data_IF_087554674230
#
_entry.id   IF_087554674230
#
_cell.length_a   1.000
_cell.length_b   1.000
_cell.length_c   1.000
_cell.angle_alpha   90.00
_cell.angle_beta   90.00
_cell.angle_gamma   90.00
#
_symmetry.space_group_name_H-M   'P 1'
#
loop_
_entity.id
_entity.type
_entity.pdbx_description
1 polymer ?
#
# COMPACT_ATOMS: atom_id res chain seq x y z
N UNK A 1 45.78 35.84 44.01
CA UNK A 1 46.52 36.76 43.65
C UNK A 1 46.46 36.33 41.87
N UNK A 2 45.81 37.43 40.88
CA UNK A 2 45.52 38.35 41.31
C UNK A 2 44.30 38.80 39.91
N UNK A 3 43.47 39.75 40.45
CA UNK A 3 41.98 40.45 39.40
C UNK A 3 43.01 42.07 39.32
N UNK A 4 42.80 42.46 38.22
CA UNK A 4 42.35 43.86 37.58
C UNK A 4 43.22 44.44 36.88
N UNK A 5 43.53 45.24 36.53
CA UNK A 5 43.42 46.15 35.31
C UNK A 5 42.31 46.35 33.73
N UNK A 6 41.21 46.78 33.64
CA UNK A 6 41.39 48.48 33.37
C UNK A 6 42.19 49.25 32.09
N UNK A 7 42.00 49.80 30.74
CA UNK A 7 40.83 50.16 30.62
C UNK A 7 40.75 50.81 29.03
N UNK A 8 39.58 51.05 29.09
CA UNK A 8 39.52 52.28 27.46
C UNK A 8 40.25 51.72 26.46
N UNK A 9 39.86 51.97 25.44
CA UNK A 9 40.39 52.46 24.01
C UNK A 9 39.08 52.56 22.98
N UNK A 10 38.36 53.98 22.77
CA UNK A 10 37.75 54.09 21.65
C UNK A 10 38.50 54.23 20.41
N UNK A 11 38.47 53.00 19.27
CA UNK A 11 39.19 53.20 17.84
C UNK A 11 37.75 53.07 16.67
N UNK A 12 37.34 53.81 16.07
CA UNK A 12 36.81 53.65 14.68
C UNK A 12 37.08 51.86 13.96
N UNK A 13 36.14 52.04 13.42
CA UNK A 13 35.82 50.39 12.55
C UNK A 13 36.26 50.87 11.29
N UNK A 14 37.13 51.82 10.57
CA UNK A 14 37.44 51.70 9.04
C UNK A 14 39.07 51.96 9.48
N UNK A 15 39.65 51.01 8.71
CA UNK A 15 40.80 51.13 8.05
C UNK A 15 41.46 50.13 9.18
N UNK A 16 41.50 48.75 8.34
CA UNK A 16 42.59 47.46 8.72
C UNK A 16 41.46 46.26 8.19
N UNK A 17 41.66 46.29 7.16
CA UNK A 17 40.70 44.81 6.29
C UNK A 17 42.00 44.70 4.84
N UNK A 18 43.26 44.40 4.98
CA UNK A 18 44.04 44.21 3.76
C UNK A 18 45.62 43.94 4.60
N UNK A 19 45.38 42.37 4.82
CA UNK A 19 46.83 41.76 4.91
C UNK A 19 46.26 40.53 6.18
N UNK A 20 45.93 39.21 5.01
CA UNK A 20 46.35 37.78 6.61
C UNK A 20 45.38 37.00 5.02
N UNK A 21 45.92 36.06 5.09
CA UNK A 21 46.20 35.17 3.59
C UNK A 21 44.79 34.08 3.05
N UNK A 22 44.90 33.77 1.97
CA UNK A 22 43.80 32.94 1.44
C UNK A 22 43.13 31.81 2.70
N UNK A 23 42.25 31.92 2.70
CA UNK A 23 41.26 31.12 3.83
C UNK A 23 41.04 30.44 2.00
N UNK A 24 41.11 28.98 2.73
CA UNK A 24 40.14 27.26 2.50
C UNK A 24 38.83 28.11 1.60
N UNK A 25 38.18 28.72 0.86
CA UNK A 25 37.31 28.66 0.14
C UNK A 25 37.46 27.20 -0.36
N UNK A 26 37.11 25.92 0.11
CA UNK A 26 36.79 24.85 -0.36
C UNK A 26 35.16 25.91 -0.51
N UNK A 27 35.10 25.93 -2.14
CA UNK A 27 33.74 25.39 -2.69
C UNK A 27 33.37 23.82 -2.55
N UNK A 28 32.93 23.44 -1.80
CA UNK A 28 32.22 22.45 -1.84
C UNK A 28 30.67 22.74 -2.37
N UNK A 29 31.03 22.39 -3.81
CA UNK A 29 29.94 22.37 -4.64
C UNK A 29 29.30 21.19 -4.16
N UNK A 30 28.13 21.97 -3.34
CA UNK A 30 26.36 20.50 -2.58
C UNK A 30 26.23 19.98 -4.14
N UNK A 31 26.63 18.81 -4.35
CA UNK A 31 25.73 17.70 -5.05
C UNK A 31 24.09 18.57 -4.56
N UNK A 32 23.49 18.21 -5.63
CA UNK A 32 22.26 18.53 -5.96
C UNK A 32 21.51 17.47 -4.80
N UNK A 33 22.07 16.35 -4.81
CA UNK A 33 21.35 15.35 -3.74
C UNK A 33 21.77 15.62 -2.31
N UNK A 34 22.60 16.20 -1.56
CA UNK A 34 23.10 16.80 -0.64
C UNK A 34 21.63 18.04 -0.22
N UNK A 35 21.72 18.66 -1.04
CA UNK A 35 20.40 19.67 -0.82
C UNK A 35 18.67 19.16 -0.72
N UNK A 36 18.37 17.63 -1.32
CA UNK A 36 17.38 17.29 -1.10
C UNK A 36 17.29 15.90 -0.50
N UNK A 37 18.54 15.73 0.43
CA UNK A 37 18.68 14.96 1.67
C UNK A 37 18.63 15.81 2.76
N UNK A 38 18.40 17.53 2.80
CA UNK A 38 18.25 18.16 3.73
C UNK A 38 16.88 18.66 3.46
N UNK A 39 15.79 18.32 2.91
CA UNK A 39 14.32 18.38 2.91
C UNK A 39 14.15 17.91 3.75
N UNK A 40 13.72 19.24 5.07
CA UNK A 40 13.10 19.31 6.21
C UNK A 40 12.94 18.11 7.28
N UNK A 41 13.64 16.72 7.90
CA UNK A 41 13.07 15.46 8.79
C UNK A 41 11.63 16.51 9.28
N UNK A 42 10.73 15.68 9.67
CA UNK A 42 9.47 16.26 10.20
C UNK A 42 9.74 16.33 11.37
N UNK A 43 9.11 17.40 11.99
CA UNK A 43 9.60 17.99 13.19
C UNK A 43 9.38 17.07 14.39
N UNK A 44 10.56 16.29 14.66
CA UNK A 44 10.33 15.17 15.43
C UNK A 44 10.15 15.54 17.02
N UNK A 45 8.92 15.57 17.46
CA UNK A 45 8.95 15.38 18.78
C UNK A 45 9.72 14.53 19.90
N UNK A 46 10.66 14.16 19.72
CA UNK A 46 11.44 13.53 20.81
C UNK A 46 10.88 13.77 22.50
N UNK A 47 10.57 13.78 23.32
CA UNK A 47 11.40 13.89 24.61
C UNK A 47 12.26 14.73 25.47
N UNK A 48 12.94 15.83 25.31
CA UNK A 48 14.20 16.63 25.42
C UNK A 48 15.07 16.04 26.34
N UNK A 49 14.74 14.57 27.21
CA UNK A 49 15.43 14.22 28.28
C UNK A 49 15.52 12.27 27.73
N UNK A 50 15.89 12.11 26.69
CA UNK A 50 16.60 11.03 26.00
C UNK A 50 17.47 10.89 26.64
N UNK A 51 18.01 9.87 27.74
CA UNK A 51 19.57 9.60 27.92
C UNK A 51 20.40 9.25 26.74
N UNK A 52 19.97 9.29 25.50
CA UNK A 52 20.86 8.92 24.29
C UNK A 52 20.99 10.02 23.80
N UNK A 53 21.78 10.89 23.51
CA UNK A 53 21.85 11.96 22.89
C UNK A 53 22.08 12.33 21.45
N UNK A 54 21.69 10.85 20.51
CA UNK A 54 22.25 10.85 19.54
C UNK A 54 20.96 10.24 18.43
N UNK A 55 20.31 10.30 18.71
CA UNK A 55 18.91 9.30 18.22
C UNK A 55 18.22 10.19 17.11
N UNK A 56 18.27 11.48 17.50
CA UNK A 56 18.04 12.43 16.34
C UNK A 56 18.78 12.58 15.34
N UNK A 57 19.79 12.06 15.52
CA UNK A 57 21.14 12.07 14.04
C UNK A 57 21.30 10.73 13.47
N UNK A 58 20.74 10.14 14.04
CA UNK A 58 20.58 8.86 13.53
C UNK A 58 19.38 8.93 12.13
N UNK A 59 20.47 8.05 10.91
CA UNK A 59 19.60 8.12 9.60
C UNK A 59 18.03 6.97 9.81
N UNK A 60 17.36 7.52 9.42
CA UNK A 60 15.83 7.27 9.43
C UNK A 60 15.50 5.62 8.93
N UNK A 61 16.62 5.01 8.03
CA UNK A 61 16.39 3.44 7.79
C UNK A 61 17.37 2.55 8.76
N UNK A 62 18.08 3.37 9.80
CA UNK A 62 18.33 2.61 11.27
C UNK A 62 17.92 2.17 11.61
N UNK A 63 18.27 0.87 12.56
CA UNK A 63 17.36 1.15 14.15
C UNK A 63 17.83 1.43 14.94
N UNK A 64 16.50 1.78 16.38
CA UNK A 64 16.81 2.27 17.23
C UNK A 64 16.71 0.87 18.16
N UNK A 65 18.15 0.96 18.94
CA UNK A 65 18.04 -0.16 19.67
C UNK A 65 17.05 -0.17 21.05
N UNK A 66 16.74 -1.47 21.49
CA UNK A 66 15.36 -1.49 22.33
C UNK A 66 16.09 -1.58 23.73
N UNK A 67 16.39 -0.54 24.18
CA UNK A 67 16.60 0.00 25.81
C UNK A 67 16.09 0.02 26.93
N UNK A 68 14.60 -0.06 26.21
CA UNK A 68 13.74 -0.56 27.80
C UNK A 68 14.20 -1.34 29.35
N UNK A 69 15.26 -2.43 28.38
CA UNK A 69 15.63 -3.45 29.89
C UNK A 69 16.84 -2.55 30.32
N UNK A 70 17.23 -1.12 30.13
CA UNK A 70 18.38 -0.75 30.98
C UNK A 70 18.11 0.72 31.51
N UNK A 71 16.67 1.12 31.06
CA UNK A 71 16.27 2.46 31.67
C UNK A 71 15.56 2.17 33.30
N UNK A 72 16.43 3.26 33.95
CA UNK A 72 15.83 3.46 35.72
C UNK A 72 15.61 4.44 36.07
N UNK A 73 14.34 4.90 36.25
CA UNK A 73 13.61 3.52 36.41
C UNK A 73 12.60 3.04 35.37
N UNK A 74 12.52 1.55 35.53
CA UNK A 74 11.72 0.75 34.30
C UNK A 74 10.33 1.29 34.02
N UNK A 75 10.36 1.88 33.22
CA UNK A 75 8.98 2.49 32.13
C UNK A 75 9.43 4.11 32.34
N UNK A 76 10.39 4.40 32.72
CA UNK A 76 10.54 6.16 31.81
C UNK A 76 10.69 6.20 30.61
N UNK A 77 11.40 5.12 29.78
CA UNK A 77 11.54 5.80 28.08
C UNK A 77 10.59 4.69 27.27
N UNK A 78 9.69 6.09 26.67
CA UNK A 78 8.72 5.62 25.62
C UNK A 78 8.68 6.40 24.45
N UNK A 79 8.51 5.68 23.32
CA UNK A 79 8.78 5.83 22.00
C UNK A 79 7.61 6.40 21.88
N UNK A 80 7.36 7.90 21.01
CA UNK A 80 6.23 8.37 20.18
C UNK A 80 6.42 8.54 19.11
N UNK A 81 4.94 8.42 18.19
CA UNK A 81 5.13 8.40 16.77
C UNK A 81 4.45 9.97 16.76
N UNK A 82 5.00 10.91 17.07
CA UNK A 82 3.61 12.15 17.33
C UNK A 82 2.50 12.19 18.22
N UNK A 83 1.58 13.23 17.78
CA UNK A 83 0.51 14.12 18.57
C UNK A 83 -0.80 13.03 18.22
N UNK A 84 -1.74 12.98 19.03
CA UNK A 84 -3.03 12.10 18.96
C UNK A 84 -3.73 12.86 18.05
N UNK A 85 -4.03 12.08 16.63
CA UNK A 85 -4.76 12.38 15.22
C UNK A 85 -4.28 13.47 14.83
N UNK A 86 -2.75 13.29 14.81
CA UNK A 86 -2.00 14.16 13.38
C UNK A 86 -1.22 13.30 12.97
N UNK A 87 -1.89 12.56 11.39
CA UNK A 87 -1.14 11.72 10.58
C UNK A 87 0.71 12.02 9.97
N UNK A 88 1.38 11.83 10.24
CA UNK A 88 2.54 11.92 9.96
C UNK A 88 2.54 11.39 8.49
N UNK A 89 1.59 11.00 8.02
CA UNK A 89 1.47 9.74 6.65
C UNK A 89 0.59 10.62 5.72
N UNK A 90 0.78 9.99 4.50
CA UNK A 90 0.52 10.39 2.91
C UNK A 90 -0.94 9.65 3.24
N UNK A 91 -1.99 10.58 3.63
CA UNK A 91 -3.40 10.03 3.21
C UNK A 91 -3.96 10.34 1.33
N UNK A 92 -2.88 10.08 0.62
CA UNK A 92 -3.29 9.94 -0.83
C UNK A 92 -3.45 8.63 -1.24
N UNK A 93 -2.90 7.41 -0.19
CA UNK A 93 -3.49 6.05 -0.32
C UNK A 93 -4.88 5.82 0.03
N UNK A 94 -6.32 5.92 -0.22
CA UNK A 94 -7.21 5.86 -0.02
C UNK A 94 -7.78 4.63 0.81
N UNK A 95 -6.74 3.83 0.33
CA UNK A 95 -6.97 2.22 1.22
C UNK A 95 -5.70 1.68 2.34
N UNK A 96 -5.69 2.67 2.84
CA UNK A 96 -4.06 1.92 3.36
C UNK A 96 -3.05 1.22 3.38
N UNK A 97 -3.09 0.90 2.10
CA UNK A 97 -2.37 -0.20 1.43
C UNK A 97 -1.39 -0.87 1.95
N UNK A 98 -0.45 1.06 1.48
CA UNK A 98 1.17 0.82 2.16
C UNK A 98 1.30 0.48 3.71
N UNK A 99 0.34 1.11 4.46
CA UNK A 99 0.18 1.42 5.85
C UNK A 99 -0.09 -0.08 6.78
N UNK A 100 -1.04 -1.01 5.67
CA UNK A 100 -1.30 -2.52 5.83
C UNK A 100 -0.30 -3.38 5.76
N UNK A 101 0.40 -2.88 4.81
CA UNK A 101 1.73 -3.77 4.54
C UNK A 101 3.33 -3.73 4.98
N UNK A 102 3.23 -2.07 5.30
CA UNK A 102 4.35 -2.31 6.12
C UNK A 102 4.50 -2.12 7.71
N UNK A 103 2.92 -1.92 8.12
CA UNK A 103 3.00 -2.02 9.16
C UNK A 103 1.70 -2.92 9.97
N UNK A 104 1.70 -4.01 10.01
CA UNK A 104 0.57 -5.22 10.21
C UNK A 104 0.07 -4.57 11.42
N UNK A 105 0.30 -4.00 12.57
CA UNK A 105 0.21 -3.52 13.72
C UNK A 105 -0.41 -1.89 14.05
N UNK A 106 -0.69 -1.17 12.74
CA UNK A 106 -1.22 -0.03 12.73
C UNK A 106 -2.16 0.44 13.87
N UNK A 107 -1.90 1.55 14.46
CA UNK A 107 -3.05 1.97 15.55
C UNK A 107 -4.00 2.57 14.84
N UNK A 108 -5.39 2.64 14.73
CA UNK A 108 -5.71 3.86 14.18
C UNK A 108 -6.13 5.67 15.35
N UNK A 109 -5.31 5.47 16.29
CA UNK A 109 -5.06 6.55 17.52
C UNK A 109 -4.58 8.13 16.11
N UNK A 110 -4.15 7.33 15.16
CA UNK A 110 -3.21 8.81 14.53
C UNK A 110 -4.25 9.45 13.09
N UNK A 111 -5.27 8.62 13.06
CA UNK A 111 -6.24 8.85 11.99
C UNK A 111 -6.84 10.40 12.44
N UNK A 112 -6.74 11.03 11.47
CA UNK A 112 -7.56 12.50 11.39
C UNK A 112 -8.63 12.68 11.57
N UNK A 113 -9.39 11.39 11.39
CA UNK A 113 -10.86 10.94 11.08
C UNK A 113 -11.38 10.96 12.97
N UNK A 114 -10.53 10.59 13.70
CA UNK A 114 -10.47 10.04 15.18
C UNK A 114 -10.64 11.39 15.65
N UNK A 115 -9.68 12.32 15.31
CA UNK A 115 -9.55 13.72 15.50
C UNK A 115 -10.99 14.22 16.54
N UNK A 116 -11.92 14.31 15.96
CA UNK A 116 -13.14 14.84 16.71
C UNK A 116 -13.90 14.64 17.95
N UNK A 117 -13.67 12.90 17.71
CA UNK A 117 -13.96 11.84 18.83
C UNK A 117 -13.15 12.48 20.19
N UNK A 118 -11.89 12.50 19.81
CA UNK A 118 -10.84 12.14 21.28
C UNK A 118 -10.78 13.89 21.15
N UNK A 119 -11.39 15.00 20.76
CA UNK A 119 -11.33 16.32 21.00
C UNK A 119 -12.36 16.54 22.11
N UNK A 120 -13.62 16.06 21.45
CA UNK A 120 -15.03 16.35 21.98
C UNK A 120 -15.00 15.39 23.77
N UNK A 121 -14.34 14.13 23.60
CA UNK A 121 -14.34 13.10 24.62
C UNK A 121 -13.76 13.10 25.74
N UNK A 122 -13.43 13.69 26.91
CA UNK A 122 -12.25 13.88 27.86
C UNK A 122 -12.22 12.41 28.46
N UNK A 123 -13.51 11.44 28.52
CA UNK A 123 -13.45 10.21 29.24
C UNK A 123 -12.50 9.33 28.12
N UNK A 124 -12.61 9.48 27.08
CA UNK A 124 -11.27 8.89 26.23
C UNK A 124 -10.57 8.90 26.15
N UNK A 125 -10.19 10.67 26.20
CA UNK A 125 -8.69 10.64 26.51
C UNK A 125 -7.91 10.20 28.19
N UNK A 126 -8.67 10.28 29.20
CA UNK A 126 -8.59 9.38 30.53
C UNK A 126 -8.13 8.59 30.14
N UNK A 127 -9.09 7.54 29.19
CA UNK A 127 -8.56 6.10 29.49
C UNK A 127 -7.80 5.80 28.68
N UNK A 128 -7.59 6.34 27.31
CA UNK A 128 -6.50 6.00 26.74
C UNK A 128 -4.80 6.27 27.66
N UNK A 129 -4.86 7.63 28.73
CA UNK A 129 -3.92 7.80 29.44
C UNK A 129 -3.49 6.69 30.88
N UNK A 130 -5.01 6.30 31.17
CA UNK A 130 -4.59 5.49 32.19
C UNK A 130 -4.38 3.89 31.46
N UNK A 131 -4.34 3.47 30.51
CA UNK A 131 -4.06 2.37 29.83
C UNK A 131 -2.63 2.53 29.09
N UNK A 132 -1.50 3.63 29.33
CA UNK A 132 -0.26 4.17 28.99
C UNK A 132 -0.04 3.74 27.20
N UNK A 133 -1.45 4.39 26.94
CA UNK A 133 -1.23 4.39 25.47
C UNK A 133 -0.94 5.67 24.62
N UNK A 134 -1.29 6.75 25.25
CA UNK A 134 -0.87 8.12 25.35
C UNK A 134 -0.65 8.67 26.27
N UNK A 135 0.72 9.70 26.46
CA UNK A 135 1.13 10.15 27.72
C UNK A 135 0.64 11.45 27.80
N UNK A 136 1.33 12.15 28.66
CA UNK A 136 0.23 13.51 29.10
C UNK A 136 0.33 14.17 27.88
N UNK A 137 1.04 14.56 26.97
CA UNK A 137 1.20 15.44 26.17
C UNK A 137 0.06 15.24 24.97
N UNK A 138 -0.47 14.15 25.20
CA UNK A 138 -1.80 13.75 24.37
C UNK A 138 -1.08 13.11 22.97
N UNK A 139 0.68 12.55 23.19
CA UNK A 139 1.28 11.70 22.17
C UNK A 139 0.87 10.32 22.32
N UNK A 140 1.03 9.91 21.40
CA UNK A 140 0.90 7.89 20.97
C UNK A 140 2.06 7.13 21.82
N UNK A 141 2.15 6.38 22.48
CA UNK A 141 3.09 5.71 23.32
C UNK A 141 3.42 4.29 22.47
N UNK A 142 4.10 4.19 21.88
CA UNK A 142 4.50 2.78 20.70
C UNK A 142 5.69 1.89 21.40
N UNK A 143 5.52 1.33 20.94
CA UNK A 143 7.00 -0.15 21.09
C UNK A 143 7.99 -0.06 20.47
N UNK A 144 9.44 0.03 20.65
CA UNK A 144 10.78 0.03 20.15
C UNK A 144 10.74 -0.38 18.24
N UNK A 145 9.79 -1.67 18.36
CA UNK A 145 9.85 -2.43 17.72
C UNK A 145 8.87 -1.74 16.59
N UNK A 146 7.86 -0.62 16.75
CA UNK A 146 6.43 0.00 16.67
C UNK A 146 6.99 1.13 15.90
N UNK A 147 8.25 1.96 16.87
CA UNK A 147 8.90 2.85 16.49
C UNK A 147 9.84 2.46 15.31
N UNK A 148 10.71 1.51 15.43
CA UNK A 148 11.32 1.18 14.13
C UNK A 148 10.68 0.74 12.94
N UNK A 149 9.57 0.32 12.73
CA UNK A 149 8.84 0.39 11.57
C UNK A 149 8.13 1.83 11.04
N UNK A 150 7.84 2.10 11.71
CA UNK A 150 7.53 3.85 11.43
C UNK A 150 8.69 4.33 11.14
N UNK A 151 9.97 4.40 11.51
CA UNK A 151 11.22 5.25 10.63
C UNK A 151 11.25 4.56 9.54
N UNK A 152 11.67 3.58 8.93
CA UNK A 152 11.34 2.49 8.18
C UNK A 152 10.30 3.39 7.20
N UNK A 153 9.28 3.20 7.73
CA UNK A 153 8.41 3.83 6.63
C UNK A 153 8.40 5.25 6.16
N UNK A 154 9.12 5.71 7.31
CA UNK A 154 9.11 7.62 6.65
C UNK A 154 10.70 7.36 5.98
N UNK A 155 11.40 6.62 5.98
CA UNK A 155 12.71 6.68 5.06
C UNK A 155 12.15 6.39 3.80
N UNK A 156 11.04 5.35 3.61
CA UNK A 156 10.77 4.97 2.60
C UNK A 156 9.79 5.96 1.58
N UNK A 157 9.13 6.95 1.99
CA UNK A 157 8.57 8.17 1.98
C UNK A 157 9.17 9.53 0.96
N UNK A 158 10.32 9.37 2.06
CA UNK A 158 11.11 10.60 2.11
C UNK A 158 11.95 9.90 0.54
N UNK A 159 12.47 8.21 0.53
CA UNK A 159 13.56 8.12 -0.94
C UNK A 159 12.31 8.34 -1.90
N UNK A 160 11.00 8.13 -2.03
CA UNK A 160 10.14 8.33 -2.68
C UNK A 160 9.54 10.11 -3.23
N UNK A 161 10.14 10.64 -2.40
CA UNK A 161 10.10 12.59 -2.61
C UNK A 161 10.65 12.33 -3.48
N UNK A 162 12.57 12.09 -2.98
CA UNK A 162 13.34 12.38 -3.89
C UNK A 162 13.56 11.69 -5.25
N UNK A 163 13.15 10.57 -5.51
CA UNK A 163 12.95 9.65 -6.47
C UNK A 163 11.87 10.96 -7.38
N UNK A 164 11.08 11.07 -7.02
CA UNK A 164 9.96 11.79 -8.07
C UNK A 164 10.36 13.52 -8.34
N UNK A 165 11.40 14.07 -7.37
CA UNK A 165 11.57 15.18 -7.83
C UNK A 165 13.03 14.66 -8.73
N UNK A 166 13.68 13.86 -8.82
CA UNK A 166 14.88 13.65 -9.73
C UNK A 166 14.28 13.34 -10.72
N UNK A 167 12.88 12.05 -10.82
CA UNK A 167 12.60 11.95 -12.12
C UNK A 167 12.10 13.80 -13.24
N UNK A 168 11.85 14.35 -11.97
CA UNK A 168 10.93 15.97 -12.52
C UNK A 168 12.09 16.29 -12.84
N UNK A 169 13.43 17.28 -12.35
CA UNK A 169 14.40 17.51 -12.77
C UNK A 169 15.36 16.95 -13.80
N UNK A 170 15.33 15.45 -14.06
CA UNK A 170 15.47 15.25 -15.38
C UNK A 170 14.72 15.25 -16.88
N UNK A 171 13.09 15.51 -16.44
CA UNK A 171 12.19 15.70 -17.51
C UNK A 171 12.48 17.30 -17.84
N UNK A 172 12.69 18.16 -16.82
CA UNK A 172 13.26 19.64 -17.55
C UNK A 172 14.36 19.87 -17.96
N UNK A 173 15.03 19.05 -17.81
CA UNK A 173 16.58 18.97 -18.35
C UNK A 173 16.34 18.33 -20.25
N UNK A 174 15.46 17.58 -19.92
CA UNK A 174 15.65 17.17 -21.28
C UNK A 174 14.72 17.97 -22.15
N UNK A 175 13.59 18.85 -21.89
CA UNK A 175 12.89 19.62 -22.63
C UNK A 175 13.70 20.65 -22.57
N UNK A 176 14.73 21.86 -21.38
CA UNK A 176 15.40 22.08 -22.11
C UNK A 176 16.24 22.31 -22.86
N UNK A 177 16.94 20.84 -22.84
CA UNK A 177 17.65 20.53 -24.21
C UNK A 177 16.89 20.75 -25.72
N UNK A 178 16.14 20.35 -25.57
CA UNK A 178 15.46 20.69 -26.36
C UNK A 178 14.76 21.30 -26.94
N UNK A 179 14.33 22.62 -26.32
CA UNK A 179 14.05 23.99 -26.64
C UNK A 179 15.50 24.64 -27.27
N UNK A 180 16.45 24.43 -26.45
CA UNK A 180 17.91 24.99 -27.18
C UNK A 180 18.05 24.33 -28.51
N UNK A 181 17.52 23.65 -29.10
CA UNK A 181 18.07 23.49 -30.48
C UNK A 181 17.58 24.32 -31.38
N UNK A 182 18.54 25.29 -32.09
CA UNK A 182 17.77 26.13 -33.30
C UNK A 182 17.05 25.42 -34.03
N UNK A 183 15.59 26.24 -34.30
CA UNK A 183 15.33 26.21 -35.42
C UNK A 183 15.87 26.18 -36.66
N UNK A 184 16.03 25.10 -37.52
CA UNK A 184 16.85 24.63 -38.82
C UNK A 184 16.92 26.14 -39.18
N UNK A 185 18.32 26.89 -39.80
CA UNK A 185 17.99 28.08 -40.35
C UNK A 185 17.49 28.42 -41.35
N UNK A 186 16.42 28.92 -41.72
CA UNK A 186 15.95 29.67 -42.66
C UNK A 186 16.45 30.22 -44.00
N UNK A 187 17.90 30.62 -43.34
CA UNK A 187 19.03 31.17 -44.07
C UNK A 187 19.71 30.68 -45.29
N UNK A 188 19.25 29.66 -45.87
CA UNK A 188 19.92 28.87 -46.80
C UNK A 188 19.27 28.72 -47.86
N UNK A 189 18.07 29.48 -48.13
CA UNK A 189 17.57 29.88 -49.55
C UNK A 189 17.70 30.95 -50.51
N UNK A 190 18.83 31.54 -49.55
CA UNK A 190 19.37 32.48 -50.32
C UNK A 190 20.58 32.65 -51.11
N UNK A 191 21.65 31.55 -50.98
CA UNK A 191 22.78 31.50 -51.11
C UNK A 191 23.05 30.05 -51.92
N UNK A 192 21.92 29.51 -52.56
CA UNK A 192 22.25 28.23 -53.39
C UNK A 192 21.03 28.20 -54.30
N UNK A 193 21.79 27.97 -55.54
CA UNK A 193 20.92 27.64 -57.33
C UNK A 193 19.84 26.90 -56.83
N UNK A 194 18.48 26.68 -57.46
CA UNK A 194 17.59 25.86 -57.22
C UNK A 194 17.96 24.58 -57.54
N UNK A 195 18.61 23.74 -58.07
CA UNK A 195 19.11 22.71 -58.63
C UNK A 195 19.33 21.71 -57.17
N UNK A 196 20.89 22.70 -56.99
CA UNK A 196 21.15 22.64 -55.49
C UNK A 196 19.96 22.54 -54.02
N UNK A 197 19.52 23.19 -54.11
CA UNK A 197 18.31 23.20 -53.14
C UNK A 197 17.20 21.63 -53.36
N UNK A 198 17.29 21.49 -54.49
CA UNK A 198 16.56 19.79 -54.89
C UNK A 198 16.93 18.65 -53.72
N UNK A 199 18.38 18.69 -54.24
CA UNK A 199 19.11 17.90 -53.82
C UNK A 199 19.25 18.41 -52.52
N UNK A 200 19.64 19.06 -51.57
CA UNK A 200 19.52 19.42 -50.13
C UNK A 200 17.86 19.38 -49.54
N UNK A 201 16.75 19.20 -50.52
CA UNK A 201 15.93 18.62 -49.71
C UNK A 201 15.91 17.33 -49.73
N UNK A 202 15.98 16.41 -51.28
CA UNK A 202 15.99 15.11 -51.21
C UNK A 202 16.33 14.48 -50.06
N UNK A 203 18.35 15.14 -49.92
CA UNK A 203 19.15 14.35 -48.29
C UNK A 203 18.63 14.86 -47.51
N UNK A 204 17.72 15.93 -47.12
CA UNK A 204 17.11 16.18 -45.88
C UNK A 204 15.72 15.18 -45.36
N UNK A 205 14.92 15.01 -46.31
CA UNK A 205 13.68 14.13 -46.70
C UNK A 205 14.48 12.74 -46.36
N UNK A 206 15.17 12.43 -47.29
CA UNK A 206 16.22 10.56 -46.93
C UNK A 206 16.53 10.89 -45.28
N UNK A 207 17.54 11.70 -44.79
CA UNK A 207 17.31 11.68 -43.68
C UNK A 207 16.43 11.52 -42.87
N UNK A 208 15.20 12.73 -42.86
CA UNK A 208 13.78 12.58 -42.19
C UNK A 208 13.09 11.65 -41.82
N UNK A 209 13.41 10.35 -43.26
CA UNK A 209 12.81 9.30 -43.30
C UNK A 209 13.44 8.38 -41.99
N UNK A 210 14.68 8.03 -42.91
CA UNK A 210 15.45 7.56 -41.77
C UNK A 210 15.76 7.09 -40.44
N UNK A 211 15.40 8.55 -40.24
CA UNK A 211 14.77 9.00 -38.61
C UNK A 211 13.67 8.24 -38.15
N UNK A 212 12.64 8.79 -38.90
CA UNK A 212 11.09 8.24 -38.77
C UNK A 212 11.56 6.48 -38.49
N UNK A 213 12.07 5.89 -39.79
CA UNK A 213 12.30 4.00 -39.80
C UNK A 213 13.44 3.64 -38.54
N UNK A 214 14.29 4.45 -37.51
CA UNK A 214 14.83 3.89 -36.85
C UNK A 214 14.29 4.16 -35.47
N UNK A 215 13.10 5.29 -35.23
CA UNK A 215 11.82 5.78 -34.33
C UNK A 215 10.72 4.58 -34.58
N UNK A 216 10.45 3.83 -35.43
CA UNK A 216 9.87 2.77 -35.29
C UNK A 216 10.33 1.60 -35.21
N UNK A 217 11.21 1.33 -35.39
CA UNK A 217 12.02 0.08 -35.23
C UNK A 217 12.46 0.50 -33.73
N UNK A 218 12.77 0.84 -32.86
CA UNK A 218 12.77 1.09 -31.48
C UNK A 218 11.48 1.39 -31.07
N UNK A 219 10.82 2.02 -31.15
CA UNK A 219 9.18 1.59 -30.59
C UNK A 219 8.77 0.14 -31.14
N UNK A 220 9.06 -0.77 -31.91
CA UNK A 220 8.45 -2.34 -31.79
C UNK A 220 9.73 -2.54 -30.68
N UNK A 221 10.83 -2.21 -30.94
CA UNK A 221 11.78 -2.90 -29.27
C UNK A 221 10.78 -2.89 -28.34
N UNK A 222 10.63 -1.20 -28.39
CA UNK A 222 9.79 -1.27 -26.69
C UNK A 222 8.54 -1.65 -26.30
N UNK A 223 7.78 -2.25 -27.57
CA UNK A 223 6.39 -2.46 -26.90
C UNK A 223 7.02 -4.29 -26.99
N UNK A 224 8.02 -4.72 -27.19
CA UNK A 224 8.07 -6.56 -27.35
C UNK A 224 8.53 -6.31 -25.88
N UNK A 225 9.64 -5.36 -25.22
CA UNK A 225 9.73 -5.12 -24.11
C UNK A 225 8.97 -5.38 -22.94
N UNK A 226 7.52 -4.15 -23.28
CA UNK A 226 6.91 -3.66 -22.75
C UNK A 226 6.20 -5.15 -21.85
N UNK A 227 5.92 -6.00 -23.62
CA UNK A 227 5.06 -7.21 -23.42
C UNK A 227 5.60 -8.29 -22.75
N UNK A 228 7.25 -8.23 -22.93
CA UNK A 228 7.76 -9.32 -22.03
C UNK A 228 7.66 -9.05 -20.60
N UNK A 229 7.69 -7.68 -19.85
CA UNK A 229 7.41 -6.92 -18.62
C UNK A 229 6.39 -8.10 -18.12
N UNK A 230 5.18 -7.38 -18.74
CA UNK A 230 3.80 -7.91 -18.48
C UNK A 230 3.44 -8.91 -18.26
N UNK A 231 3.75 -10.01 -19.30
CA UNK A 231 4.17 -11.36 -19.65
C UNK A 231 4.91 -12.21 -17.75
N UNK A 232 5.91 -11.32 -17.65
CA UNK A 232 6.42 -11.78 -16.38
C UNK A 232 6.02 -11.09 -15.17
N UNK A 233 5.04 -9.97 -14.77
CA UNK A 233 4.38 -9.68 -13.99
C UNK A 233 2.86 -10.56 -13.73
N UNK A 234 2.10 -11.12 -15.08
CA UNK A 234 1.14 -11.92 -15.00
C UNK A 234 1.51 -13.48 -14.15
N UNK A 235 3.06 -13.77 -14.84
CA UNK A 235 3.69 -15.50 -14.44
C UNK A 235 3.82 -14.95 -12.84
N UNK A 236 4.58 -14.21 -12.65
CA UNK A 236 4.77 -13.95 -10.91
C UNK A 236 3.34 -13.36 -9.94
N UNK A 237 2.11 -13.48 -10.38
CA UNK A 237 1.11 -13.28 -9.71
C UNK A 237 0.39 -14.62 -9.41
N UNK A 238 0.50 -15.35 -10.95
CA UNK A 238 0.08 -16.48 -11.13
C UNK A 238 0.66 -17.50 -10.13
N UNK A 239 2.16 -17.32 -9.84
CA UNK A 239 3.34 -17.78 -9.11
C UNK A 239 2.78 -17.42 -7.25
N UNK A 240 2.24 -16.34 -7.42
CA UNK A 240 2.11 -15.46 -5.77
C UNK A 240 0.26 -16.21 -5.18
N UNK A 241 -0.33 -16.30 -5.96
CA UNK A 241 -1.48 -16.80 -5.98
C UNK A 241 -1.50 -18.43 -5.79
N UNK A 242 -0.51 -19.76 -6.70
CA UNK A 242 -0.25 -20.70 -6.52
C UNK A 242 0.48 -20.77 -4.48
N UNK A 243 1.26 -19.92 -4.55
CA UNK A 243 1.89 -20.03 -2.92
C UNK A 243 0.69 -20.23 -1.87
N UNK A 244 -0.01 -18.85 -2.03
CA UNK A 244 -0.95 -18.51 -0.96
C UNK A 244 -1.83 -19.64 -0.91
N UNK A 245 -2.13 -20.15 -2.20
CA UNK A 245 -2.91 -21.65 -2.28
C UNK A 245 -2.74 -22.36 -1.18
N UNK A 246 -1.40 -22.95 -1.44
CA UNK A 246 -0.50 -24.01 -0.99
C UNK A 246 -0.05 -23.76 0.41
N UNK A 247 0.21 -22.33 0.90
CA UNK A 247 0.34 -22.17 2.45
C UNK A 247 -1.32 -22.21 3.08
N UNK A 248 -2.14 -21.88 2.27
CA UNK A 248 -3.93 -21.84 3.17
C UNK A 248 -4.01 -23.32 3.30
N UNK A 249 -3.71 -24.18 2.37
CA UNK A 249 -4.31 -25.71 2.45
C UNK A 249 -3.07 -26.01 3.46
N UNK A 250 -1.91 -25.87 3.89
CA UNK A 250 -0.82 -26.62 5.00
C UNK A 250 -1.25 -25.97 6.05
N UNK A 251 -1.81 -25.00 6.35
CA UNK A 251 -2.43 -24.48 7.54
C UNK A 251 -3.82 -24.78 7.91
N UNK A 252 -4.72 -25.10 6.35
CA UNK A 252 -6.11 -26.46 7.34
C UNK A 252 -5.75 -27.59 7.32
N UNK A 253 -4.88 -28.48 7.04
CA UNK A 253 -3.86 -29.48 6.78
C UNK A 253 -3.58 -30.02 8.32
N UNK A 254 -2.24 -28.57 8.74
CA UNK A 254 -2.21 -28.55 9.99
C UNK A 254 -2.95 -28.21 11.12
N UNK A 255 -4.31 -27.88 11.06
CA UNK A 255 -5.16 -27.49 11.96
C UNK A 255 -5.95 -29.03 11.86
N UNK A 256 -6.62 -29.48 11.07
CA UNK A 256 -7.41 -31.08 11.34
C UNK A 256 -6.13 -32.13 11.65
N UNK A 257 -5.05 -31.98 11.25
CA UNK A 257 -4.30 -32.78 12.04
C UNK A 257 -3.92 -32.55 12.98
N UNK A 258 -3.87 -31.48 13.89
CA UNK A 258 -3.90 -31.02 15.33
C UNK A 258 -4.95 -31.85 16.23
N UNK A 259 -6.51 -31.85 15.15
CA UNK A 259 -7.64 -32.17 16.15
C UNK A 259 -7.40 -33.71 16.01
N UNK A 260 -7.17 -34.33 15.33
CA UNK A 260 -6.95 -35.55 15.56
C UNK A 260 -6.00 -36.15 16.31
N UNK A 261 -4.43 -35.70 16.07
CA UNK A 261 -3.59 -35.72 17.16
C UNK A 261 -4.03 -35.51 18.81
N UNK A 262 -4.95 -34.17 18.91
CA UNK A 262 -5.50 -34.24 20.17
C UNK A 262 -6.44 -35.47 20.37
N UNK A 263 -7.31 -36.08 20.02
CA UNK A 263 -8.16 -37.00 19.68
C UNK A 263 -7.62 -38.73 20.07
N UNK A 264 -6.33 -38.69 19.39
CA UNK A 264 -5.55 -39.55 19.76
C UNK A 264 -5.18 -39.67 21.51
N UNK A 265 -4.35 -38.32 21.50
CA UNK A 265 -4.47 -38.01 23.06
C UNK A 265 -5.00 -38.09 24.03
N UNK A 266 -6.10 -37.76 23.70
CA UNK A 266 -7.10 -37.66 24.63
C UNK A 266 -7.74 -39.37 24.88
N UNK A 267 -7.79 -39.92 23.95
CA UNK A 267 -7.77 -41.79 23.71
C UNK A 267 -6.65 -42.12 24.71
N UNK A 268 -5.58 -41.85 24.68
CA UNK A 268 -4.53 -42.35 25.25
C UNK A 268 -4.58 -42.11 27.26
N UNK A 269 -4.89 -40.92 27.23
CA UNK A 269 -5.37 -40.68 28.60
C UNK A 269 -6.31 -41.36 29.18
N UNK A 270 -7.64 -41.70 28.56
CA UNK A 270 -8.65 -42.53 29.50
C UNK A 270 -7.89 -43.70 29.15
N UNK A 271 -7.90 -44.44 28.43
CA UNK A 271 -7.12 -45.92 28.56
C UNK A 271 -5.86 -46.07 29.47
N UNK A 272 -4.86 -45.03 30.10
CA UNK A 272 -4.06 -44.65 31.34
C UNK A 272 -4.83 -44.78 32.50
N UNK A 273 -5.92 -43.70 32.66
CA UNK A 273 -6.75 -43.36 33.59
C UNK A 273 -7.71 -45.15 34.03
N UNK A 274 -7.97 -45.70 33.31
CA UNK A 274 -8.65 -46.94 32.70
C UNK A 274 -7.96 -48.31 33.06
N UNK A 275 -6.56 -48.61 33.01
CA UNK A 275 -5.87 -49.13 33.23
C UNK A 275 -5.49 -48.42 34.87
N UNK A 276 -5.07 -47.90 35.77
CA UNK A 276 -4.97 -47.63 36.98
C UNK A 276 -6.59 -47.93 37.54
N UNK A 277 -7.93 -47.33 36.96
CA UNK A 277 -9.13 -48.31 37.40
C UNK A 277 -8.99 -49.68 37.84
N UNK A 278 -8.41 -50.71 36.65
CA UNK A 278 -8.88 -52.08 36.65
C UNK A 278 -7.59 -52.23 37.37
N UNK A 279 -6.35 -51.73 37.54
CA UNK A 279 -5.32 -52.14 38.87
C UNK A 279 -5.61 -51.81 40.13
N UNK A 280 -6.55 -50.82 40.22
CA UNK A 280 -7.47 -51.06 41.75
C UNK A 280 -7.92 -51.68 41.92
N UNK A 281 -8.55 -52.30 40.97
CA UNK A 281 -9.77 -53.05 41.03
C UNK A 281 -9.09 -54.53 41.64
N UNK A 282 -8.37 -54.70 40.65
CA UNK A 282 -7.59 -56.15 40.71
C UNK A 282 -6.81 -56.06 42.16
N UNK A 283 -6.45 -55.19 42.86
CA UNK A 283 -5.74 -55.42 44.19
C UNK A 283 -7.03 -55.52 44.97
N UNK A 284 -7.92 -55.22 44.91
CA UNK A 284 -9.40 -54.91 45.66
C UNK A 284 -10.17 -56.64 45.39
N UNK A 285 -9.75 -57.25 44.34
CA UNK A 285 -10.34 -58.63 43.78
C UNK A 285 -9.24 -60.10 44.45
N UNK A 286 -8.64 -59.60 45.35
CA UNK A 286 -7.49 -60.79 45.74
C UNK A 286 -7.85 -61.93 46.75
N UNK A 287 -9.24 -62.06 46.56
CA UNK A 287 -9.71 -63.16 46.89
C UNK A 287 -9.70 -64.55 45.89
N UNK A 288 -9.56 -65.79 47.16
CA UNK A 288 -8.96 -66.91 46.02
C UNK A 288 -9.79 -67.61 45.47
N UNK A 289 -9.54 -68.01 44.13
CA UNK A 289 -9.66 -67.98 42.94
C UNK A 289 -9.52 -69.57 42.31
N UNK A 290 -10.70 -69.82 41.63
CA UNK A 290 -10.86 -71.20 40.51
C UNK A 290 -11.63 -70.84 39.16
N UNK A 291 -11.21 -70.35 38.59
CA UNK A 291 -12.27 -69.80 37.20
C UNK A 291 -11.16 -68.79 36.41
N UNK A 292 -9.99 -69.09 36.37
CA UNK A 292 -9.20 -68.36 35.15
C UNK A 292 -9.10 -68.05 33.91
N UNK A 293 -9.24 -69.43 33.53
CA UNK A 293 -9.25 -70.08 32.28
C UNK A 293 -10.09 -69.48 31.26
N UNK A 294 -11.56 -69.82 31.75
CA UNK A 294 -12.49 -69.16 31.09
C UNK A 294 -12.63 -67.42 30.87
N UNK A 295 -12.50 -66.87 31.39
CA UNK A 295 -12.16 -65.28 31.53
C UNK A 295 -10.76 -64.64 30.97
N UNK A 296 -10.05 -65.32 30.34
CA UNK A 296 -9.22 -64.98 29.33
C UNK A 296 -9.37 -66.07 27.88
N UNK A 297 -10.17 -66.50 27.43
CA UNK A 297 -10.22 -66.78 26.27
C UNK A 297 -11.53 -65.58 25.96
N UNK A 298 -12.49 -65.65 27.04
CA UNK A 298 -13.22 -64.26 26.46
C UNK A 298 -12.81 -63.42 26.63
N UNK A 299 -11.71 -62.61 27.47
CA UNK A 299 -11.76 -61.54 27.13
C UNK A 299 -10.02 -61.28 25.73
N UNK A 300 -9.64 -62.45 25.12
CA UNK A 300 -8.80 -62.35 24.27
C UNK A 300 -10.07 -62.53 22.69
N UNK A 301 -11.23 -63.18 23.06
CA UNK A 301 -12.10 -62.99 21.98
C UNK A 301 -12.46 -61.51 22.05
N UNK A 302 -12.75 -60.98 23.21
CA UNK A 302 -13.69 -59.24 22.98
C UNK A 302 -12.85 -58.47 23.00
N UNK A 303 -11.27 -58.51 22.97
CA UNK A 303 -10.65 -58.17 22.50
C UNK A 303 -10.20 -58.45 21.00
N UNK A 304 -10.04 -58.44 20.27
CA UNK A 304 -10.06 -58.95 18.50
C UNK A 304 -11.30 -58.40 18.08
N UNK A 305 -12.81 -58.21 18.75
CA UNK A 305 -13.59 -57.68 18.42
C UNK A 305 -13.50 -56.47 18.22
N UNK A 306 -13.01 -55.66 19.31
CA UNK A 306 -12.83 -54.20 19.48
C UNK A 306 -11.85 -53.97 18.23
N UNK A 307 -10.45 -54.43 18.57
CA UNK A 307 -9.67 -54.24 17.30
C UNK A 307 -10.12 -54.27 15.75
N UNK A 308 -11.21 -55.38 15.39
CA UNK A 308 -11.93 -55.25 14.12
C UNK A 308 -12.93 -53.96 14.31
N UNK A 309 -13.72 -53.57 15.54
CA UNK A 309 -14.48 -52.39 15.14
C UNK A 309 -13.73 -51.01 15.14
N UNK A 310 -12.45 -50.84 15.42
CA UNK A 310 -11.59 -50.06 15.60
C UNK A 310 -11.15 -49.58 14.43
N UNK A 311 -10.61 -50.89 13.71
CA UNK A 311 -10.19 -50.65 12.29
C UNK A 311 -11.42 -50.32 10.93
N UNK A 312 -12.78 -50.91 11.32
CA UNK A 312 -13.56 -50.27 10.88
C UNK A 312 -13.70 -48.77 10.70
N UNK A 313 -13.78 -48.50 11.93
CA UNK A 313 -14.07 -47.04 12.29
C UNK A 313 -13.02 -45.96 11.68
N UNK A 314 -11.37 -46.76 11.46
CA UNK A 314 -10.68 -45.94 11.19
C UNK A 314 -10.75 -45.64 9.31
N UNK A 315 -11.19 -46.91 9.01
CA UNK A 315 -11.43 -46.73 7.36
C UNK A 315 -12.93 -45.49 7.17
N UNK A 316 -13.63 -45.85 7.97
CA UNK A 316 -14.64 -45.11 7.60
C UNK A 316 -14.52 -43.67 8.27
N UNK A 317 -13.82 -43.13 9.06
CA UNK A 317 -13.01 -41.42 9.31
C UNK A 317 -11.92 -41.50 8.19
N UNK A 318 -11.76 -42.13 7.40
CA UNK A 318 -9.98 -41.47 5.96
C UNK A 318 -11.27 -41.28 5.30
N UNK A 319 -12.57 -42.65 4.89
CA UNK A 319 -13.44 -42.11 3.82
C UNK A 319 -14.16 -40.76 3.87
N UNK A 320 -14.85 -40.65 5.47
CA UNK A 320 -15.04 -39.08 5.31
C UNK A 320 -13.86 -37.90 5.14
N UNK A 321 -12.89 -38.31 5.62
CA UNK A 321 -11.93 -37.11 5.55
C UNK A 321 -11.63 -37.01 3.88
N UNK A 322 -11.71 -38.14 2.86
CA UNK A 322 -11.01 -38.32 1.42
C UNK A 322 -12.64 -37.30 0.88
N UNK A 323 -13.93 -37.85 1.28
CA UNK A 323 -15.00 -37.04 0.97
C UNK A 323 -15.26 -35.41 1.52
N UNK A 324 -14.90 -35.28 2.38
CA UNK A 324 -14.21 -33.76 2.92
C UNK A 324 -13.52 -32.76 1.70
N UNK A 325 -12.27 -33.31 1.52
CA UNK A 325 -11.20 -33.32 0.85
C UNK A 325 -11.78 -33.42 -0.54
N UNK A 326 -12.40 -33.88 -1.01
CA UNK A 326 -13.00 -33.94 -2.73
C UNK A 326 -13.95 -32.53 -2.53
N UNK A 327 -14.92 -32.48 -1.37
CA UNK A 327 -15.93 -31.50 -1.63
C UNK A 327 -15.45 -29.94 -1.40
N UNK A 328 -14.29 -29.95 0.06
CA UNK A 328 -13.99 -28.66 -0.48
C UNK A 328 -12.73 -27.96 -1.98
N UNK A 329 -12.13 -29.52 -2.01
CA UNK A 329 -11.80 -28.87 -3.40
C UNK A 329 -12.89 -28.19 -4.59
N UNK A 330 -14.12 -28.54 -4.37
CA UNK A 330 -15.15 -28.83 -5.69
C UNK A 330 -15.55 -27.19 -4.95
N UNK A 331 -15.80 -26.64 -3.70
CA UNK A 331 -15.91 -25.60 -3.28
C UNK A 331 -15.24 -24.41 -3.58
N UNK A 332 -14.08 -24.96 -3.68
CA UNK A 332 -12.37 -23.76 -3.39
C UNK A 332 -12.39 -23.75 -5.38
N UNK A 333 -12.88 -24.48 -6.59
CA UNK A 333 -13.04 -24.05 -7.35
C UNK A 333 -13.95 -23.42 -7.77
N UNK A 334 -15.53 -23.77 -7.55
CA UNK A 334 -16.60 -22.75 -7.84
C UNK A 334 -16.20 -21.28 -7.02
N UNK A 335 -15.40 -21.22 -5.91
CA UNK A 335 -14.80 -18.83 -5.73
C UNK A 335 -14.05 -19.35 -6.50
N UNK A 336 -12.99 -20.04 -7.10
CA UNK A 336 -12.12 -19.46 -8.44
C UNK A 336 -12.46 -19.04 -9.65
N UNK A 337 -13.81 -19.71 -9.97
CA UNK A 337 -14.16 -19.26 -11.10
C UNK A 337 -15.78 -18.02 -10.96
N UNK A 338 -15.82 -17.87 -9.78
CA UNK A 338 -16.67 -16.55 -9.22
C UNK A 338 -15.07 -15.55 -9.26
N UNK A 339 -14.24 -16.10 -8.39
CA UNK A 339 -13.72 -14.54 -8.95
C UNK A 339 -12.68 -13.89 -10.24
N UNK A 340 -12.98 -15.12 -10.88
CA UNK A 340 -12.13 -14.65 -12.16
C UNK A 340 -13.33 -14.10 -13.04
N UNK A 341 -14.48 -14.46 -13.30
CA UNK A 341 -15.83 -13.89 -14.07
C UNK A 341 -15.34 -12.53 -12.94
N UNK A 342 -15.92 -12.32 -11.87
CA UNK A 342 -16.07 -11.34 -11.20
C UNK A 342 -14.82 -10.14 -11.77
N UNK A 343 -13.28 -10.56 -11.74
CA UNK A 343 -12.58 -9.99 -11.88
C UNK A 343 -12.61 -9.82 -13.52
N UNK A 344 -12.86 -10.55 -14.69
CA UNK A 344 -13.45 -10.20 -15.63
C UNK A 344 -14.31 -8.85 -16.29
N UNK A 345 -15.20 -9.14 -15.06
CA UNK A 345 -16.17 -8.10 -15.43
C UNK A 345 -16.06 -6.82 -14.86
N UNK A 346 -15.09 -6.58 -13.49
CA UNK A 346 -14.51 -5.76 -13.40
C UNK A 346 -13.76 -4.85 -14.41
N UNK A 347 -12.79 -5.66 -14.95
CA UNK A 347 -11.82 -5.27 -16.05
C UNK A 347 -12.56 -4.66 -17.00
N UNK A 348 -14.14 -5.06 -17.82
CA UNK A 348 -14.66 -4.91 -18.96
C UNK A 348 -14.97 -3.55 -18.57
N UNK A 349 -15.57 -3.34 -17.43
CA UNK A 349 -16.12 -2.37 -16.59
C UNK A 349 -15.13 -0.99 -16.92
N UNK A 350 -14.02 -1.56 -16.06
CA UNK A 350 -12.51 -0.42 -16.29
C UNK A 350 -12.62 -0.20 -17.85
N UNK A 351 -12.18 -1.05 -18.76
CA UNK A 351 -12.25 -0.65 -20.45
C UNK A 351 -13.27 -0.03 -20.80
N UNK A 352 -14.42 -0.56 -20.92
CA UNK A 352 -15.34 0.37 -20.96
C UNK A 352 -15.46 2.24 -20.44
N UNK A 353 -15.00 1.98 -18.94
CA UNK A 353 -14.81 3.71 -19.30
C UNK A 353 -13.65 4.20 -19.40
N UNK A 354 -12.85 3.49 -19.80
CA UNK A 354 -11.87 4.19 -20.28
C UNK A 354 -11.94 4.28 -21.98
N UNK A 355 -12.35 3.95 -22.68
CA UNK A 355 -12.57 3.92 -24.09
C UNK A 355 -13.95 4.75 -24.28
N UNK A 356 -14.73 5.17 -23.25
CA UNK A 356 -15.52 6.15 -22.81
C UNK A 356 -14.49 7.55 -22.98
N UNK A 357 -13.68 7.51 -22.43
CA UNK A 357 -13.16 8.67 -21.89
C UNK A 357 -12.01 9.08 -23.01
N UNK A 358 -11.32 7.57 -23.91
CA UNK A 358 -10.71 8.39 -25.32
C UNK A 358 -11.94 8.61 -26.07
N UNK A 359 -12.43 8.44 -26.39
CA UNK A 359 -13.67 9.16 -27.17
C UNK A 359 -14.21 9.92 -26.97
N UNK A 360 -14.18 10.40 -25.54
CA UNK A 360 -14.63 11.85 -25.64
C UNK A 360 -13.81 13.06 -25.64
N UNK A 361 -11.90 12.73 -25.66
CA UNK A 361 -11.10 12.91 -26.01
C UNK A 361 -11.00 13.49 -27.14
N UNK A 362 -11.28 12.40 -28.10
CA UNK A 362 -11.43 12.48 -29.81
C UNK A 362 -12.37 13.24 -30.15
N UNK A 363 -13.50 13.37 -29.52
CA UNK A 363 -14.60 14.40 -29.90
C UNK A 363 -14.28 15.68 -29.34
N UNK A 364 -13.20 16.05 -28.66
CA UNK A 364 -13.13 17.73 -27.86
C UNK A 364 -12.06 17.54 -28.97
N UNK A 365 -11.15 16.67 -29.80
CA UNK A 365 -9.99 17.23 -30.21
C UNK A 365 -10.67 17.43 -31.78
N UNK A 366 -11.49 16.61 -32.09
CA UNK A 366 -12.56 17.43 -33.52
C UNK A 366 -12.72 18.28 -33.52
N UNK A 367 -13.36 18.74 -31.97
CA UNK A 367 -14.35 20.18 -32.02
C UNK A 367 -13.32 21.17 -32.06
N UNK A 368 -11.87 21.03 -30.97
CA UNK A 368 -11.35 22.26 -31.26
C UNK A 368 -10.46 22.22 -32.77
N UNK A 369 -10.77 20.99 -33.25
CA UNK A 369 -9.76 21.08 -34.66
C UNK A 369 -11.19 22.04 -35.70
N UNK A 370 -12.23 21.72 -35.93
CA UNK A 370 -13.29 22.54 -36.40
C UNK A 370 -13.43 24.22 -35.90
N UNK A 371 -12.72 24.47 -35.09
CA UNK A 371 -13.21 25.41 -34.23
C UNK A 371 -11.59 26.89 -34.77
N UNK A 372 -10.20 26.08 -34.95
CA UNK A 372 -8.87 26.26 -35.65
C UNK A 372 -9.26 26.45 -37.05
N UNK A 373 -9.59 25.80 -37.86
CA UNK A 373 -10.12 25.57 -39.16
C UNK A 373 -11.20 26.98 -39.73
N UNK A 374 -12.15 27.24 -39.12
CA UNK A 374 -12.99 28.58 -38.89
C UNK A 374 -11.99 29.56 -38.89
N UNK A 375 -10.97 29.65 -37.55
CA UNK A 375 -10.12 30.77 -37.38
C UNK A 375 -9.53 31.61 -38.54
N UNK A 376 -8.97 29.99 -39.02
CA UNK A 376 -7.53 30.45 -40.21
C UNK A 376 -8.66 30.84 -41.70
N UNK A 377 -9.73 30.41 -41.82
CA UNK A 377 -10.86 30.49 -42.90
C UNK A 377 -11.24 32.15 -42.64
N UNK A 378 -11.12 33.04 -41.72
CA UNK A 378 -11.44 33.62 -41.84
C UNK A 378 -10.46 35.36 -41.89
N UNK A 379 -9.88 35.58 -42.80
CA UNK A 379 -9.12 36.53 -42.95
C UNK A 379 -9.49 37.79 -42.96
N UNK A 380 -8.42 38.55 -41.79
CA UNK A 380 -8.26 39.89 -41.36
C UNK A 380 -9.53 40.40 -41.14
N UNK A 381 -10.36 40.19 -40.18
CA UNK A 381 -11.46 40.67 -39.34
C UNK A 381 -10.92 41.09 -38.03
N UNK A 382 -10.73 42.41 -38.27
CA UNK A 382 -9.86 42.86 -36.99
C UNK A 382 -10.34 42.57 -35.62
N UNK A 383 -9.15 42.13 -34.74
CA UNK A 383 -9.04 41.76 -33.39
C UNK A 383 -9.52 42.36 -32.63
N UNK A 384 -11.44 42.15 -32.36
CA UNK A 384 -11.51 42.20 -30.95
C UNK A 384 -11.81 40.80 -29.95
N UNK A 385 -10.24 40.86 -29.20
CA UNK A 385 -10.40 39.39 -28.64
C UNK A 385 -10.05 39.62 -27.83
N UNK A 386 -11.25 39.38 -26.70
CA UNK A 386 -10.92 38.64 -25.32
C UNK A 386 -12.52 38.50 -24.98
N UNK A 387 -13.42 39.19 -25.76
CA UNK A 387 -14.95 38.47 -24.83
C UNK A 387 -16.14 37.90 -25.98
N UNK A 388 -15.01 37.28 -26.56
CA UNK A 388 -16.16 36.19 -27.85
C UNK A 388 -15.92 34.40 -27.37
N UNK A 389 -14.42 34.53 -26.60
CA UNK A 389 -14.60 32.98 -26.45
C UNK A 389 -15.11 32.91 -25.05
N UNK A 390 -15.65 33.43 -24.20
CA UNK A 390 -16.79 33.13 -23.12
C UNK A 390 -18.32 32.83 -23.72
N UNK A 391 -18.05 33.72 -24.46
CA UNK A 391 -19.39 33.43 -25.32
C UNK A 391 -19.60 32.13 -26.02
N UNK A 392 -18.96 31.65 -26.73
CA UNK A 392 -18.49 30.57 -27.43
C UNK A 392 -18.39 28.97 -26.58
N UNK A 393 -17.53 29.22 -25.64
CA UNK A 393 -17.27 28.58 -24.37
C UNK A 393 -18.64 28.13 -23.25
N UNK A 394 -19.09 29.25 -23.54
CA UNK A 394 -20.60 28.79 -22.71
C UNK A 394 -21.97 28.16 -23.52
N UNK A 395 -21.80 28.58 -24.93
CA UNK A 395 -22.45 27.64 -26.02
C UNK A 395 -22.13 26.29 -26.06
N UNK A 396 -21.16 25.92 -25.76
CA UNK A 396 -20.39 24.36 -26.36
C UNK A 396 -21.19 23.74 -24.58
N UNK A 397 -20.23 24.51 -23.90
CA UNK A 397 -21.34 23.64 -22.48
C UNK A 397 -22.60 24.12 -21.99
N UNK A 398 -24.00 24.54 -22.63
CA UNK A 398 -24.62 24.45 -23.02
C UNK A 398 -25.24 23.12 -23.94
N UNK A 399 -24.20 22.87 -25.26
CA UNK A 399 -25.18 22.12 -25.77
C UNK A 399 -24.04 20.69 -25.77
N UNK A 400 -23.16 20.50 -24.94
CA UNK A 400 -22.44 19.42 -24.34
C UNK A 400 -23.68 18.75 -22.91
N UNK A 401 -24.68 19.95 -22.26
CA UNK A 401 -25.60 19.41 -21.58
C UNK A 401 -26.77 19.30 -22.11
N UNK A 402 -27.16 19.63 -23.35
CA UNK A 402 -28.18 19.01 -23.99
C UNK A 402 -27.82 17.45 -25.03
N UNK A 403 -26.84 17.84 -25.24
CA UNK A 403 -26.25 16.59 -25.70
C UNK A 403 -25.94 15.27 -25.16
N UNK A 404 -25.53 15.71 -23.41
CA UNK A 404 -25.18 14.66 -22.84
C UNK A 404 -26.33 13.92 -21.92
N UNK A 405 -27.58 14.97 -21.48
CA UNK A 405 -28.06 14.90 -20.70
C UNK A 405 -27.64 15.18 -19.05
N UNK A 406 -26.34 15.81 -19.22
CA UNK A 406 -25.72 15.83 -17.84
C UNK A 406 -25.50 17.19 -17.61
N UNK A 407 -26.43 17.51 -16.35
CA UNK A 407 -26.47 18.85 -15.87
C UNK A 407 -25.18 18.47 -15.08
N UNK A 408 -24.15 18.86 -14.65
CA UNK A 408 -22.75 18.40 -13.43
C UNK A 408 -23.31 18.54 -12.76
N UNK A 409 -24.07 19.99 -12.22
CA UNK A 409 -24.78 20.25 -10.81
C UNK A 409 -25.82 19.24 -10.23
N UNK A 410 -26.78 19.16 -10.86
CA UNK A 410 -27.79 18.31 -10.70
C UNK A 410 -27.47 16.75 -10.49
N UNK A 411 -26.69 16.38 -11.50
CA UNK A 411 -26.64 14.51 -11.72
C UNK A 411 -25.55 14.21 -10.40
N UNK A 412 -24.48 15.47 -9.94
CA UNK A 412 -23.50 14.73 -9.45
C UNK A 412 -23.87 13.88 -8.05
N UNK A 413 -25.23 15.91 -7.50
CA UNK A 413 -25.60 15.62 -6.32
C UNK A 413 -26.32 14.30 -5.96
N UNK A 414 -27.69 14.00 -7.28
CA UNK A 414 -28.37 12.96 -7.31
C UNK A 414 -27.81 11.64 -7.22
N UNK A 415 -26.99 11.73 -8.15
CA UNK A 415 -25.38 10.26 -8.31
C UNK A 415 -25.64 10.17 -6.77
N UNK A 416 -24.46 11.07 -6.39
CA UNK A 416 -24.20 10.86 -4.84
C UNK A 416 -25.23 10.23 -3.75
N UNK A 417 -26.41 11.15 -3.90
CA UNK A 417 -27.74 10.95 -2.95
C UNK A 417 -28.25 9.20 -3.40
N UNK A 418 -28.56 9.21 -4.62
CA UNK A 418 -28.30 7.23 -4.74
C UNK A 418 -27.25 6.49 -4.34
N UNK A 419 -26.11 6.89 -4.65
CA UNK A 419 -25.19 5.97 -4.36
C UNK A 419 -25.00 5.67 -2.73
N UNK A 420 -25.18 6.92 -2.04
CA UNK A 420 -25.50 6.52 -0.72
C UNK A 420 -26.72 6.15 -0.23
N UNK A 421 -27.90 5.83 -0.78
CA UNK A 421 -29.11 5.04 -0.47
C UNK A 421 -28.77 3.84 -1.00
N UNK A 422 -27.87 3.41 -2.06
CA UNK A 422 -27.82 1.70 -2.17
C UNK A 422 -26.37 1.28 -1.57
N UNK A 423 -25.76 2.11 -0.89
CA UNK A 423 -24.99 1.50 0.20
C UNK A 423 -25.85 1.29 1.57
N UNK A 424 -26.50 2.28 1.89
CA UNK A 424 -27.48 2.00 3.40
C UNK A 424 -28.19 0.74 2.72
N UNK A 425 -28.88 0.27 1.71
CA UNK A 425 -29.78 -0.39 1.48
C UNK A 425 -28.48 -1.80 1.84
N UNK A 426 -27.32 -1.59 1.16
CA UNK A 426 -26.45 -3.26 1.26
C UNK A 426 -26.07 -3.29 2.48
N UNK A 427 -25.73 -2.70 3.35
CA UNK A 427 -25.89 -2.21 4.70
C UNK A 427 -26.98 -3.34 6.01
N UNK A 428 -27.84 -2.41 5.23
CA UNK A 428 -28.98 -3.20 5.78
C UNK A 428 -29.25 -5.03 5.46
N UNK A 429 -29.12 -5.22 4.30
CA UNK A 429 -29.26 -6.09 3.45
C UNK A 429 -27.77 -7.58 3.95
N UNK A 430 -26.93 -6.87 4.52
CA UNK A 430 -25.95 -7.27 4.62
C UNK A 430 -25.81 -7.91 6.70
N UNK A 431 -26.37 -6.73 7.41
CA UNK A 431 -26.70 -6.90 8.59
C UNK A 431 -28.38 -8.28 8.90
N UNK A 432 -29.27 -8.24 8.09
CA UNK A 432 -30.10 -8.89 8.05
C UNK A 432 -30.08 -10.46 7.78
N UNK A 433 -29.02 -10.89 6.78
CA UNK A 433 -28.05 -12.06 6.43
C UNK A 433 -27.19 -12.33 7.35
N UNK A 434 -26.66 -11.37 8.10
CA UNK A 434 -25.49 -11.93 9.60
C UNK A 434 -26.34 -12.51 10.63
N UNK A 435 -27.80 -11.64 10.89
CA UNK A 435 -28.03 -11.76 11.48
C UNK A 435 -29.68 -13.38 11.38
N UNK A 436 -29.60 -13.59 10.56
CA UNK A 436 -30.28 -14.66 9.90
C UNK A 436 -29.39 -16.14 9.99
N UNK A 437 -28.31 -15.82 10.00
CA UNK A 437 -27.08 -16.64 10.04
C UNK A 437 -26.90 -17.28 11.45
N UNK A 438 -26.32 -16.01 12.46
CA UNK A 438 -26.58 -16.31 13.77
C UNK A 438 -27.81 -16.77 14.52
N UNK A 439 -29.07 -16.73 13.80
CA UNK A 439 -30.22 -17.42 14.42
C UNK A 439 -30.07 -18.71 13.95
N UNK A 440 -30.11 -19.37 12.80
CA UNK A 440 -29.44 -21.09 12.61
C UNK A 440 -28.52 -21.29 13.43
N UNK A 441 -27.27 -21.19 13.76
CA UNK A 441 -26.77 -21.51 14.50
C UNK A 441 -26.98 -21.69 15.62
N UNK A 442 -28.00 -21.23 16.23
CA UNK A 442 -28.48 -21.08 18.07
C UNK A 442 -29.17 -22.11 18.16
N UNK A 443 -29.88 -22.58 17.13
CA UNK A 443 -30.59 -23.94 16.91
C UNK A 443 -30.35 -25.28 16.05
N UNK A 444 -29.00 -25.55 16.43
CA UNK A 444 -28.22 -26.55 16.33
C UNK A 444 -27.20 -27.20 17.49
N UNK A 445 -27.22 -26.18 18.38
CA UNK A 445 -26.86 -26.91 19.81
C UNK A 445 -27.93 -27.21 20.63
#
# INVERSE_FOLDING_TARGET
MDWSLCAKGDVSPRTLMNSLPIDLRMCVKFNKIDHLKSISKPEQHMQRLSPFPLWNRLPLDSKVPDVRAQAWPPGSLYFTRGKLCQPEFDLTDPKGQRLAVQMPDYTSLHDPHVQKYFRNNENARRQLKKHNLVNDKNEVICSAKHYNQFRSHLASLQKEIIDKELINSDVMHSIALEVQKPPPSTKLKDILPMDKLAEVRKTQEDLSFNQVMRIEKNIGKWELRLNAIEKRKHLELVKSSQRQTAQHYRSWYLRQKRKVDNVVRNKELLGDVMKREIQREERLAQRPVRERGFKEQHAFLTQQLRDQQALELLKDMDDKRQLQKVEWIERYRKHIIYKEQNQSRCHALRKAKEDRVIMLRRKYFDLWRKIVIRHRERPNSVHNSTWSIQRDVKKTMTFLQEVSGYDPRRNFFNDLLQNRRAEKQKRSQTELSINEMEDSEIFEE
#
